data_IF_835150861116
#
_entry.id   IF_835150861116
#
_cell.length_a   1.000
_cell.length_b   1.000
_cell.length_c   1.000
_cell.angle_alpha   90.00
_cell.angle_beta   90.00
_cell.angle_gamma   90.00
#
_symmetry.space_group_name_H-M   'P 1'
#
loop_
_entity.id
_entity.type
_entity.pdbx_description
1 polymer ?
#
# COMPACT_ATOMS: atom_id res chain seq x y z
N UNK A 1 17.61 -25.89 -15.26
CA UNK A 1 18.51 -25.82 -13.60
C UNK A 1 18.67 -24.68 -13.18
N UNK A 2 19.40 -23.34 -14.04
CA UNK A 2 19.40 -22.27 -13.79
C UNK A 2 18.23 -21.29 -12.54
N UNK A 3 17.12 -21.48 -12.98
CA UNK A 3 16.19 -20.75 -12.75
C UNK A 3 15.12 -21.57 -10.87
N UNK A 4 15.74 -22.42 -11.03
CA UNK A 4 15.79 -23.53 -9.54
C UNK A 4 16.77 -22.97 -8.08
N UNK A 5 17.67 -21.85 -8.85
CA UNK A 5 18.94 -21.62 -7.93
C UNK A 5 18.90 -19.57 -7.98
N UNK A 6 18.30 -19.54 -8.76
CA UNK A 6 17.58 -18.18 -8.63
C UNK A 6 16.67 -18.21 -7.67
N UNK A 7 15.74 -18.86 -7.63
CA UNK A 7 14.69 -18.92 -6.77
C UNK A 7 14.74 -19.03 -5.11
N UNK A 8 16.18 -20.04 -5.07
CA UNK A 8 16.75 -20.06 -3.58
C UNK A 8 17.29 -18.47 -3.28
N UNK A 9 18.10 -18.57 -4.02
CA UNK A 9 18.68 -16.94 -3.79
C UNK A 9 17.88 -16.01 -3.23
N UNK A 10 16.94 -15.96 -4.25
CA UNK A 10 15.77 -14.55 -3.39
C UNK A 10 15.01 -15.24 -2.36
N UNK A 11 14.82 -16.55 -1.85
CA UNK A 11 14.13 -16.68 -0.73
C UNK A 11 15.00 -16.22 0.07
N UNK A 12 16.38 -16.86 0.14
CA UNK A 12 17.72 -16.45 1.37
C UNK A 12 17.94 -14.94 1.62
N UNK A 13 18.16 -14.39 0.67
CA UNK A 13 17.59 -12.78 0.75
C UNK A 13 16.78 -12.26 1.72
N UNK A 14 15.37 -12.53 1.03
CA UNK A 14 14.11 -11.95 1.93
C UNK A 14 14.30 -12.44 3.23
N UNK A 15 14.96 -13.68 3.64
CA UNK A 15 14.70 -14.21 4.94
C UNK A 15 15.87 -13.30 5.55
N UNK A 16 16.98 -13.21 5.35
CA UNK A 16 18.18 -12.24 5.87
C UNK A 16 17.51 -10.42 6.34
N UNK A 17 16.35 -10.02 4.96
CA UNK A 17 15.98 -9.14 5.50
C UNK A 17 14.91 -8.79 6.14
N UNK A 18 14.30 -10.22 6.55
CA UNK A 18 12.95 -10.11 7.62
C UNK A 18 13.54 -10.29 8.57
N UNK A 19 15.03 -11.14 8.85
CA UNK A 19 15.51 -11.21 10.41
C UNK A 19 15.72 -10.15 10.76
N UNK A 20 16.58 -9.06 9.64
CA UNK A 20 16.90 -7.88 10.32
C UNK A 20 15.96 -6.58 10.71
N UNK A 21 14.76 -6.83 9.60
CA UNK A 21 13.32 -6.28 10.61
C UNK A 21 13.26 -6.53 11.58
N UNK A 22 12.82 -7.76 12.12
CA UNK A 22 12.66 -8.20 13.46
C UNK A 22 13.43 -8.08 14.31
N UNK A 23 14.95 -8.61 14.01
CA UNK A 23 15.97 -7.89 15.02
C UNK A 23 15.59 -6.45 15.49
N UNK A 24 15.92 -5.38 14.51
CA UNK A 24 15.55 -4.02 14.38
C UNK A 24 14.12 -3.74 15.39
N UNK A 25 13.16 -3.76 15.18
CA UNK A 25 11.83 -4.06 15.72
C UNK A 25 11.50 -4.72 17.04
N UNK A 26 12.10 -5.49 17.80
CA UNK A 26 12.12 -6.55 18.77
C UNK A 26 12.83 -5.56 19.86
N UNK A 27 13.83 -4.82 19.65
CA UNK A 27 14.35 -3.75 20.79
C UNK A 27 13.90 -2.99 21.20
N UNK A 28 13.79 -3.42 23.28
CA UNK A 28 12.65 -2.22 23.49
C UNK A 28 13.19 -1.07 23.85
N UNK A 29 14.41 -1.04 23.44
CA UNK A 29 15.38 0.19 23.23
C UNK A 29 15.64 0.67 22.40
N UNK A 30 14.92 0.54 21.27
CA UNK A 30 15.44 0.95 20.05
C UNK A 30 15.01 1.58 19.27
N UNK A 31 15.25 2.79 18.49
CA UNK A 31 14.84 3.72 17.70
C UNK A 31 14.25 3.87 16.44
N UNK A 32 14.60 2.55 16.16
CA UNK A 32 14.05 2.26 14.33
C UNK A 32 12.78 2.22 15.13
N UNK A 33 11.40 2.61 14.00
CA UNK A 33 10.02 2.18 13.56
C UNK A 33 9.89 1.60 11.92
N UNK A 34 9.59 0.70 12.24
CA UNK A 34 9.64 0.07 10.80
C UNK A 34 7.79 0.43 10.56
N UNK A 35 7.33 1.53 9.02
CA UNK A 35 5.82 1.00 8.45
C UNK A 35 6.14 -0.01 7.21
N UNK A 36 5.37 -0.77 6.67
CA UNK A 36 5.45 -1.65 5.26
C UNK A 36 4.00 -1.56 5.17
N UNK A 37 4.05 -1.51 3.80
CA UNK A 37 2.55 -2.33 3.29
C UNK A 37 3.06 -3.44 1.96
N UNK A 38 1.61 -4.08 2.91
CA UNK A 38 1.74 -5.99 1.77
C UNK A 38 0.41 -5.67 0.97
N UNK A 39 0.62 -6.15 -0.15
CA UNK A 39 -0.97 -6.77 -0.86
C UNK A 39 -1.41 -7.55 -0.31
N UNK A 40 -2.27 -7.74 -0.03
CA UNK A 40 -3.51 -9.00 0.64
C UNK A 40 -3.03 -10.18 -0.20
N UNK A 41 -2.69 -10.58 -1.43
CA UNK A 41 -2.07 -11.53 -2.50
C UNK A 41 -0.93 -12.53 -1.86
N UNK A 42 -0.09 -11.34 -1.14
CA UNK A 42 0.96 -11.61 -0.18
C UNK A 42 1.06 -11.93 1.28
N UNK A 43 -0.38 -11.64 1.81
CA UNK A 43 -0.67 -11.69 3.38
C UNK A 43 0.21 -12.88 4.16
N UNK A 44 -0.10 -13.69 3.51
CA UNK A 44 0.45 -15.85 3.74
C UNK A 44 1.71 -15.41 3.67
N UNK A 45 2.66 -14.91 3.24
CA UNK A 45 4.17 -15.43 2.95
C UNK A 45 4.94 -15.35 4.04
N UNK A 46 5.20 -13.88 4.95
CA UNK A 46 5.35 -13.24 6.20
C UNK A 46 5.42 -14.41 7.38
N UNK A 47 4.06 -15.04 7.15
CA UNK A 47 3.37 -15.81 8.50
C UNK A 47 4.54 -17.38 7.97
N UNK A 48 4.97 -17.41 6.88
CA UNK A 48 5.89 -18.84 6.70
C UNK A 48 7.24 -18.81 6.84
N UNK A 49 7.46 -17.52 7.43
CA UNK A 49 8.84 -17.45 8.10
C UNK A 49 8.96 -17.23 9.47
N UNK A 50 9.32 -18.29 9.63
CA UNK A 50 9.87 -17.74 11.25
C UNK A 50 11.14 -17.65 11.40
N UNK A 51 11.42 -16.50 12.64
CA UNK A 51 10.36 -16.10 13.28
C UNK A 51 9.42 -14.75 13.41
N UNK A 52 10.07 -14.27 12.37
CA UNK A 52 9.60 -13.30 12.31
C UNK A 52 7.79 -13.08 12.01
N UNK A 53 6.97 -14.46 11.40
CA UNK A 53 5.89 -14.06 11.47
C UNK A 53 5.26 -13.94 13.32
N UNK A 54 5.52 -14.00 14.00
CA UNK A 54 5.08 -13.61 15.19
C UNK A 54 5.30 -12.19 15.66
N UNK A 55 6.18 -11.05 14.67
CA UNK A 55 5.92 -9.54 15.22
C UNK A 55 4.72 -9.18 13.91
N UNK A 56 4.93 -9.92 12.97
CA UNK A 56 3.73 -9.90 11.90
C UNK A 56 2.82 -10.07 12.33
N UNK A 57 1.90 -10.75 12.87
CA UNK A 57 1.07 -11.40 13.46
C UNK A 57 0.48 -9.96 14.47
N UNK A 58 0.93 -9.39 15.62
CA UNK A 58 1.00 -8.41 16.25
C UNK A 58 0.70 -6.71 15.47
N UNK A 59 1.95 -6.82 14.51
CA UNK A 59 1.77 -5.52 13.59
C UNK A 59 1.03 -5.22 12.82
N UNK A 60 -0.27 -6.00 11.81
CA UNK A 60 -0.54 -6.34 10.76
C UNK A 60 -1.98 -5.12 11.26
N UNK A 61 -1.76 -4.11 10.43
CA UNK A 61 -3.70 -3.76 9.97
C UNK A 61 -4.41 -3.67 8.76
N UNK A 62 -5.43 -4.22 9.21
CA UNK A 62 -6.34 -4.43 7.58
C UNK A 62 -6.73 -2.99 7.00
N UNK A 63 -6.35 -3.22 6.32
CA UNK A 63 -6.84 -1.89 5.51
C UNK A 63 -7.97 -1.98 4.22
N UNK A 64 -9.46 -1.66 5.02
CA UNK A 64 -10.59 -1.98 3.87
C UNK A 64 -10.41 -0.96 2.63
N UNK A 65 -11.25 -1.16 1.72
CA UNK A 65 -11.61 -0.15 0.80
C UNK A 65 -11.80 0.99 1.06
N UNK A 66 -11.86 2.77 0.63
CA UNK A 66 -12.05 3.72 0.57
C UNK A 66 -13.99 4.05 1.07
N UNK A 67 -14.19 4.24 1.77
CA UNK A 67 -16.01 4.62 1.56
C UNK A 67 -15.52 6.12 0.44
N UNK A 68 -17.01 6.51 0.03
CA UNK A 68 -17.17 6.79 -0.75
C UNK A 68 -17.02 8.54 -0.56
N UNK A 69 -17.02 9.22 0.78
CA UNK A 69 -16.37 9.96 1.58
C UNK A 69 -15.30 9.90 1.67
N UNK A 70 -14.41 9.04 1.79
CA UNK A 70 -12.80 8.98 2.13
C UNK A 70 -12.04 8.71 0.30
N UNK A 71 -12.54 8.66 -0.56
CA UNK A 71 -12.58 8.51 -1.43
C UNK A 71 -12.30 10.17 -2.29
N UNK A 72 -13.97 10.82 -1.81
CA UNK A 72 -13.72 12.35 -2.51
C UNK A 72 -12.97 13.24 -1.46
N UNK A 73 -12.08 13.44 -0.04
CA UNK A 73 -10.88 13.53 0.75
C UNK A 73 -9.98 12.94 -0.03
N UNK A 74 -9.59 12.07 -0.62
CA UNK A 74 -8.42 11.65 -1.02
C UNK A 74 -8.04 12.48 -2.58
N UNK A 75 -9.69 13.14 -2.98
CA UNK A 75 -9.41 13.70 -4.69
C UNK A 75 -9.38 14.91 -3.97
N UNK A 76 -9.74 15.57 -3.22
CA UNK A 76 -9.99 16.68 -3.17
C UNK A 76 -9.03 17.03 -2.09
N UNK A 77 -8.37 17.14 -1.14
CA UNK A 77 -7.38 17.31 -0.49
C UNK A 77 -6.35 18.01 -0.94
N UNK A 78 -5.57 16.75 -2.15
CA UNK A 78 -4.28 17.42 -2.46
C UNK A 78 -4.99 18.38 -3.57
N UNK A 79 -6.09 18.45 -4.14
CA UNK A 79 -5.96 19.73 -4.83
C UNK A 79 -6.40 21.10 -4.36
N UNK A 80 -7.12 20.79 -3.18
CA UNK A 80 -7.16 21.79 -2.42
C UNK A 80 -5.65 22.34 -1.58
N UNK A 81 -4.86 21.70 -1.33
CA UNK A 81 -3.16 22.02 -0.79
C UNK A 81 -2.74 22.69 -2.13
N UNK A 82 -2.80 22.75 -3.19
CA UNK A 82 -2.78 23.24 -4.24
C UNK A 82 -3.48 24.64 -4.79
N UNK A 83 -4.41 24.92 -3.88
CA UNK A 83 -5.35 26.37 -4.29
C UNK A 83 -6.48 25.57 -5.73
N UNK A 84 -6.72 24.68 -5.92
CA UNK A 84 -7.00 24.07 -7.29
C UNK A 84 -8.86 23.82 -6.66
N UNK A 85 -9.77 24.24 -7.25
CA UNK A 85 -11.20 23.26 -7.41
C UNK A 85 -11.49 22.38 -8.22
N UNK A 86 -12.43 21.65 -7.85
CA UNK A 86 -12.62 20.18 -8.65
C UNK A 86 -14.01 20.89 -8.76
N UNK A 87 -14.43 20.91 -10.17
CA UNK A 87 -15.79 20.51 -10.27
C UNK A 87 -17.13 19.88 -9.44
N UNK A 88 -17.86 20.05 -8.59
CA UNK A 88 -18.98 19.08 -8.35
C UNK A 88 -19.49 17.93 -9.40
N UNK A 89 -19.49 18.23 -10.31
CA UNK A 89 -20.19 17.51 -11.61
C UNK A 89 -18.98 16.32 -11.88
N UNK A 90 -17.60 16.73 -11.64
CA UNK A 90 -16.11 16.35 -11.88
C UNK A 90 -16.05 15.21 -11.40
N UNK A 91 -16.32 15.86 -9.98
CA UNK A 91 -15.64 14.90 -8.49
C UNK A 91 -16.81 13.76 -8.32
N UNK A 92 -18.21 14.04 -8.58
CA UNK A 92 -19.03 12.97 -8.77
C UNK A 92 -19.47 11.69 -9.82
N UNK A 93 -18.07 12.23 -10.27
CA UNK A 93 -18.10 11.32 -11.49
C UNK A 93 -16.73 10.18 -11.40
N UNK A 94 -15.69 10.68 -10.91
CA UNK A 94 -14.68 10.16 -10.88
C UNK A 94 -14.57 9.31 -9.44
N UNK A 95 -15.50 9.61 -8.42
CA UNK A 95 -16.28 8.43 -7.31
C UNK A 95 -17.28 7.56 -7.99
N UNK A 96 -18.19 7.80 -8.64
CA UNK A 96 -18.77 7.01 -9.33
C UNK A 96 -17.98 5.42 -10.26
N UNK A 97 -17.31 6.49 -10.82
CA UNK A 97 -16.33 5.50 -11.78
C UNK A 97 -15.37 4.69 -10.89
N UNK A 98 -14.88 4.83 -10.05
CA UNK A 98 -13.95 4.49 -9.04
C UNK A 98 -14.83 3.18 -8.05
N UNK A 99 -15.80 3.92 -7.66
CA UNK A 99 -16.73 2.35 -6.88
C UNK A 99 -17.71 1.32 -7.81
N UNK A 100 -17.34 1.86 -8.94
CA UNK A 100 -18.24 0.53 -9.51
C UNK A 100 -17.46 -0.41 -10.02
N UNK A 101 -16.12 -0.39 -10.07
CA UNK A 101 -14.96 -1.45 -10.37
C UNK A 101 -14.07 -1.58 -9.49
N UNK A 102 -14.10 -2.96 -8.57
CA UNK A 102 -12.82 -3.10 -7.91
C UNK A 102 -11.19 -2.79 -8.54
N UNK A 103 -10.44 -2.20 -7.90
CA UNK A 103 -9.00 -1.32 -8.14
C UNK A 103 -9.46 -0.90 -9.22
N UNK A 104 -10.29 0.60 -9.11
CA UNK A 104 -9.77 0.93 -9.71
C UNK A 104 -9.31 2.31 -9.64
N UNK A 105 -9.00 2.55 -8.34
CA UNK A 105 -7.88 3.44 -7.55
C UNK A 105 -6.50 3.93 -8.63
N UNK A 106 -6.02 2.87 -9.46
CA UNK A 106 -4.74 3.39 -10.15
C UNK A 106 -5.14 3.87 -11.29
N UNK A 107 -6.20 3.98 -12.17
CA UNK A 107 -6.89 4.24 -13.29
C UNK A 107 -7.01 5.63 -12.46
N UNK A 108 -7.68 5.96 -11.39
CA UNK A 108 -7.98 7.60 -11.12
C UNK A 108 -7.03 7.83 -11.09
N UNK A 109 -5.88 7.18 -10.38
CA UNK A 109 -4.22 7.97 -10.33
C UNK A 109 -3.70 8.70 -11.28
N UNK A 110 -3.89 7.41 -13.12
CA UNK A 110 -4.27 8.03 -13.54
C UNK A 110 -4.58 9.35 -14.33
N UNK A 111 -5.89 9.14 -14.11
CA UNK A 111 -6.50 9.93 -14.76
C UNK A 111 -7.15 11.38 -13.71
N UNK A 112 -6.20 11.27 -12.67
CA UNK A 112 -6.28 12.78 -12.15
C UNK A 112 -4.56 13.16 -12.60
N UNK A 113 -3.87 12.82 -12.68
CA UNK A 113 -2.52 12.75 -13.04
C UNK A 113 -2.61 13.49 -14.57
N UNK A 114 -3.22 12.72 -15.40
CA UNK A 114 -3.37 13.58 -16.66
C UNK A 114 -4.31 14.72 -16.91
N UNK A 115 -5.56 14.72 -16.06
CA UNK A 115 -6.04 16.20 -15.76
C UNK A 115 -5.43 17.29 -15.10
N UNK A 116 -4.22 16.90 -14.30
CA UNK A 116 -3.55 18.10 -13.79
C UNK A 116 -2.72 18.28 -14.76
N UNK A 117 -2.28 17.51 -15.80
CA UNK A 117 -1.34 18.04 -16.63
C UNK A 117 -1.27 18.69 -18.18
N UNK A 118 -2.96 18.87 -18.02
CA UNK A 118 -3.79 19.25 -19.21
C UNK A 118 -4.04 21.06 -18.54
N UNK A 119 -3.90 21.07 -17.66
CA UNK A 119 -4.91 22.09 -16.90
C UNK A 119 -3.70 23.35 -17.61
#
# INVERSE_FOLDING_TARGET
MAASRAGHLVGARADRFLDLIGGAVANPAGRVRVVATLRADFFDRPLQRHPFAGVYRTSVVALAPLTPDELERAITRPAADRGVEISAGLLARLIADAQAEPGALPLLNVTLHELWSRR
#
